data_IF_013719679430
#
_entry.id   IF_013719679430
#
_cell.length_a   1.000
_cell.length_b   1.000
_cell.length_c   1.000
_cell.angle_alpha   90.00
_cell.angle_beta   90.00
_cell.angle_gamma   90.00
#
_symmetry.space_group_name_H-M   'P 1'
#
loop_
_entity.id
_entity.type
_entity.pdbx_description
1 polymer ?
#
# COMPACT_ATOMS: atom_id res chain seq x y z
N UNK A 1 -9.54 23.47 17.72
CA UNK A 1 -8.78 23.45 16.54
C UNK A 1 -7.63 22.38 16.04
N UNK A 2 -7.48 22.14 14.70
CA UNK A 2 -7.03 21.14 14.01
C UNK A 2 -5.32 21.59 14.54
N UNK A 3 -4.27 20.61 14.72
CA UNK A 3 -2.73 20.78 15.17
C UNK A 3 -2.32 19.99 13.87
N UNK A 4 -1.96 20.36 12.97
CA UNK A 4 -1.30 19.49 11.75
C UNK A 4 0.02 18.74 12.36
N UNK A 5 1.06 18.96 13.27
CA UNK A 5 1.50 17.75 14.58
C UNK A 5 0.82 16.46 14.73
N UNK A 6 -0.22 16.82 15.33
CA UNK A 6 -1.20 16.10 16.16
C UNK A 6 -1.35 15.22 15.15
N UNK A 7 -2.27 15.66 13.96
CA UNK A 7 -2.82 14.42 13.06
C UNK A 7 -1.87 13.98 12.34
N UNK A 8 -0.61 14.69 12.05
CA UNK A 8 0.42 13.78 11.17
C UNK A 8 0.63 12.46 12.13
N UNK A 9 0.88 12.89 13.47
CA UNK A 9 0.98 11.75 14.40
C UNK A 9 -0.09 10.79 14.17
N UNK A 10 -1.34 11.18 13.91
CA UNK A 10 -2.46 10.38 14.22
C UNK A 10 -2.22 8.97 12.79
N UNK A 11 -1.95 9.96 11.73
CA UNK A 11 -2.06 9.28 10.52
C UNK A 11 -0.87 8.84 9.84
N UNK A 12 0.09 8.97 11.16
CA UNK A 12 1.73 8.60 11.03
C UNK A 12 1.33 7.09 10.23
N UNK A 13 0.92 6.12 10.38
CA UNK A 13 1.20 4.53 9.63
C UNK A 13 0.28 4.80 8.01
N UNK A 14 -0.26 5.69 7.82
CA UNK A 14 -0.80 5.79 6.31
C UNK A 14 0.38 6.53 5.33
N UNK A 15 1.06 7.61 6.62
CA UNK A 15 2.07 8.32 5.69
C UNK A 15 3.31 7.14 5.32
N UNK A 16 3.62 6.45 6.27
CA UNK A 16 4.73 4.98 6.49
C UNK A 16 4.25 4.20 5.24
N UNK A 17 3.11 4.05 5.27
CA UNK A 17 2.47 3.18 4.09
C UNK A 17 3.23 3.73 2.91
N UNK A 18 2.67 5.04 2.37
CA UNK A 18 2.74 5.37 1.49
C UNK A 18 4.31 5.41 0.91
N UNK A 19 5.31 6.12 2.40
CA UNK A 19 6.62 6.30 1.83
C UNK A 19 7.22 4.33 1.64
N UNK A 20 6.70 3.39 2.15
CA UNK A 20 7.16 2.29 2.15
C UNK A 20 6.93 1.74 0.42
N UNK A 21 5.78 2.45 -0.07
CA UNK A 21 6.42 1.73 -1.48
C UNK A 21 6.39 2.46 -2.61
N UNK A 22 7.44 3.51 -1.87
CA UNK A 22 8.16 4.89 -2.98
C UNK A 22 9.05 3.79 -3.84
N UNK A 23 9.47 2.83 -4.02
CA UNK A 23 10.40 1.51 -4.54
C UNK A 23 8.86 1.59 -5.81
N UNK A 24 7.75 1.04 -5.52
CA UNK A 24 7.01 0.76 -6.31
C UNK A 24 6.77 2.19 -7.31
N UNK A 25 6.88 3.27 -6.95
CA UNK A 25 6.47 4.51 -7.78
C UNK A 25 5.38 5.19 -6.69
N UNK A 26 5.22 4.95 -5.65
CA UNK A 26 4.18 5.67 -4.71
C UNK A 26 4.93 7.31 -4.77
N UNK A 27 4.31 7.92 -4.45
CA UNK A 27 4.42 9.51 -4.21
C UNK A 27 3.46 10.52 -3.24
N UNK A 28 4.14 11.10 -2.26
CA UNK A 28 3.20 11.42 -1.21
C UNK A 28 3.65 13.21 -1.67
N UNK A 29 2.71 13.66 -2.41
CA UNK A 29 3.10 15.04 -2.95
C UNK A 29 2.61 16.33 -1.76
N UNK A 30 1.85 16.00 -1.23
CA UNK A 30 1.38 17.22 0.11
C UNK A 30 0.85 16.45 1.60
N UNK A 31 1.01 17.10 2.08
CA UNK A 31 1.17 16.74 3.53
C UNK A 31 0.67 18.27 4.56
N UNK A 32 -1.23 18.85 4.65
CA UNK A 32 -0.70 19.98 4.99
C UNK A 32 -2.21 19.91 5.95
N UNK A 33 -2.85 21.45 6.41
CA UNK A 33 -4.13 20.81 6.55
C UNK A 33 -5.25 21.83 5.66
N UNK A 34 -6.38 21.25 6.08
CA UNK A 34 -7.43 21.63 5.22
C UNK A 34 -8.76 22.33 6.06
N UNK A 35 -8.83 22.64 6.45
CA UNK A 35 -9.39 23.23 7.41
C UNK A 35 -9.00 22.52 8.85
N UNK A 36 -10.17 21.94 8.98
CA UNK A 36 -9.81 21.20 10.43
C UNK A 36 -9.45 19.52 10.09
N UNK A 37 -9.02 19.08 9.13
CA UNK A 37 -8.45 18.10 8.04
C UNK A 37 -7.07 17.97 8.48
N UNK A 38 -6.56 16.71 8.19
CA UNK A 38 -5.44 16.20 7.65
C UNK A 38 -5.63 16.54 6.08
N UNK A 39 -5.12 16.54 5.44
CA UNK A 39 -4.63 16.97 3.68
C UNK A 39 -3.67 15.82 3.38
N UNK A 40 -4.12 14.80 2.42
CA UNK A 40 -3.07 14.08 1.96
C UNK A 40 -2.96 13.82 0.35
N UNK A 41 -1.95 14.34 0.03
CA UNK A 41 -2.03 14.22 -1.84
C UNK A 41 -0.91 13.49 -2.19
N UNK A 42 -1.17 12.45 -2.96
CA UNK A 42 -0.26 11.64 -3.24
C UNK A 42 -0.87 10.65 -4.32
N UNK A 43 0.34 9.86 -4.60
CA UNK A 43 -0.08 8.95 -5.92
C UNK A 43 0.30 7.29 -5.73
N UNK A 44 -0.04 6.16 -6.09
CA UNK A 44 -0.12 5.12 -5.84
C UNK A 44 0.04 4.26 -7.10
N UNK A 45 0.84 3.38 -7.73
CA UNK A 45 1.19 2.76 -8.86
C UNK A 45 -0.11 1.56 -9.19
N UNK A 46 -0.57 0.89 -8.28
CA UNK A 46 -1.94 0.35 -8.52
C UNK A 46 -3.01 0.38 -7.90
N UNK A 47 -4.19 -0.56 -7.79
CA UNK A 47 -4.92 -0.41 -7.03
C UNK A 47 -4.98 -1.09 -5.87
N UNK A 48 -3.88 -2.47 -5.86
CA UNK A 48 -3.54 -3.41 -4.67
C UNK A 48 -2.74 -2.31 -4.02
N UNK A 49 -2.06 -1.55 -3.70
CA UNK A 49 -1.39 -0.30 -3.13
C UNK A 49 -2.15 0.64 -2.58
N UNK A 50 -3.30 0.97 -3.93
CA UNK A 50 -4.45 2.17 -2.77
C UNK A 50 -5.20 1.02 -2.12
N UNK A 51 -5.31 0.45 -2.16
CA UNK A 51 -6.31 -0.81 -1.26
C UNK A 51 -5.47 -1.13 -0.16
N UNK A 52 -4.34 -1.35 -0.30
CA UNK A 52 -3.53 -1.28 1.37
C UNK A 52 -3.27 0.06 1.88
N UNK A 53 -3.21 1.46 1.43
CA UNK A 53 -3.21 2.32 2.00
C UNK A 53 -4.57 2.61 2.59
N UNK A 54 -5.79 2.68 1.69
CA UNK A 54 -7.05 2.46 2.51
C UNK A 54 -7.41 1.70 3.80
N UNK A 55 -6.65 0.65 3.90
CA UNK A 55 -7.13 -0.26 4.70
C UNK A 55 -6.20 0.29 6.28
N UNK A 56 -5.17 0.90 5.99
CA UNK A 56 -4.40 1.64 7.05
C UNK A 56 -5.09 2.99 7.32
N UNK A 57 -6.06 3.52 6.74
CA UNK A 57 -6.74 4.67 6.53
C UNK A 57 -8.04 4.34 7.94
N UNK A 58 -8.21 3.03 7.13
CA UNK A 58 -9.55 2.69 8.30
C UNK A 58 -9.14 2.10 9.58
N UNK A 59 -7.85 1.56 9.80
CA UNK A 59 -7.21 1.02 10.96
C UNK A 59 -6.92 2.26 12.03
N UNK A 60 -6.61 3.29 11.38
CA UNK A 60 -6.44 4.42 12.36
C UNK A 60 -7.60 5.06 12.48
N UNK A 61 -8.76 5.26 11.48
CA UNK A 61 -10.23 5.91 12.15
C UNK A 61 -10.67 5.50 10.75
N UNK A 62 -11.87 4.13 11.47
CA UNK A 62 -12.54 4.05 10.66
C UNK A 62 -13.64 5.22 9.72
N UNK A 63 -14.14 6.27 10.29
CA UNK A 63 -14.81 7.14 9.89
C UNK A 63 -13.91 8.06 9.02
N UNK A 64 -12.51 8.33 9.29
CA UNK A 64 -11.63 9.05 8.70
C UNK A 64 -11.79 10.38 9.04
N UNK A 65 -12.90 10.99 9.29
CA UNK A 65 -13.39 11.92 9.30
C UNK A 65 -12.71 13.68 9.77
N UNK A 66 -11.70 13.41 9.90
CA UNK A 66 -10.29 14.12 10.07
C UNK A 66 -9.63 14.44 9.16
N UNK A 67 -9.96 13.50 7.97
CA UNK A 67 -8.81 13.45 6.69
C UNK A 67 -9.32 13.53 5.81
N UNK A 68 -8.24 14.41 4.13
CA UNK A 68 -8.98 14.90 3.08
C UNK A 68 -7.79 14.07 2.59
N UNK A 69 -8.11 12.88 1.56
CA UNK A 69 -7.15 12.55 0.86
C UNK A 69 -7.58 12.22 -0.56
N UNK A 70 -6.20 12.57 -1.46
CA UNK A 70 -6.52 12.69 -3.08
C UNK A 70 -5.55 11.84 -3.48
N UNK A 71 -5.35 10.76 -3.60
CA UNK A 71 -4.90 9.87 -3.78
C UNK A 71 -4.59 9.46 -5.04
N UNK A 72 -4.26 9.19 -6.09
CA UNK A 72 -4.50 9.28 -7.01
C UNK A 72 -3.78 7.99 -7.72
N UNK A 73 -4.62 6.89 -8.36
CA UNK A 73 -3.85 5.75 -9.02
C UNK A 73 -3.26 5.96 -9.82
N UNK A 74 -1.99 5.47 -10.29
CA UNK A 74 -1.69 5.60 -11.88
C UNK A 74 -1.72 4.99 -12.68
N UNK A 75 -1.45 3.15 -11.98
CA UNK A 75 -1.49 1.86 -13.05
C UNK A 75 -2.22 1.09 -13.40
N UNK A 76 -2.74 -0.28 -13.05
CA UNK A 76 -4.08 -1.08 -13.44
C UNK A 76 -4.12 -1.13 -11.73
N UNK A 77 -5.01 -2.42 -12.24
CA UNK A 77 -5.53 -2.80 -10.55
C UNK A 77 -4.46 -3.91 -9.85
N UNK A 78 -3.35 -4.42 -10.70
CA UNK A 78 -2.25 -5.38 -10.20
C UNK A 78 -1.19 -4.92 -10.18
N UNK A 79 -0.14 -5.15 -8.97
CA UNK A 79 1.38 -4.58 -9.45
C UNK A 79 2.28 -5.90 -9.71
N UNK A 80 2.68 -5.10 -10.47
CA UNK A 80 3.87 -5.83 -10.42
C UNK A 80 5.21 -5.45 -9.79
N UNK A 81 5.81 -6.89 -9.50
CA UNK A 81 6.80 -7.03 -8.51
C UNK A 81 8.20 -7.44 -8.92
N UNK A 82 9.17 -7.29 -8.79
CA UNK A 82 10.18 -7.92 -8.55
C UNK A 82 10.67 -8.41 -7.48
N UNK A 83 11.06 -10.03 -6.92
CA UNK A 83 11.34 -10.65 -6.16
C UNK A 83 12.91 -10.29 -5.53
N UNK A 84 12.69 -9.61 -4.11
CA UNK A 84 14.15 -9.46 -3.64
C UNK A 84 14.76 -10.44 -2.83
N UNK A 85 16.47 -9.96 -2.45
CA UNK A 85 16.99 -11.09 -1.66
C UNK A 85 16.48 -10.78 -0.13
N UNK A 86 15.90 -12.13 0.02
CA UNK A 86 15.39 -12.48 1.27
C UNK A 86 13.64 -12.87 1.68
N UNK A 87 12.91 -12.10 0.44
CA UNK A 87 11.70 -12.02 -0.18
C UNK A 87 10.80 -13.67 -0.06
N UNK A 88 9.72 -13.81 0.56
CA UNK A 88 9.00 -14.65 -0.07
C UNK A 88 7.77 -14.40 -0.22
N UNK A 89 6.75 -15.47 -0.43
CA UNK A 89 5.42 -15.07 -1.17
C UNK A 89 5.12 -14.19 0.49
N UNK A 90 5.11 -15.08 1.62
CA UNK A 90 4.22 -14.83 2.50
C UNK A 90 4.48 -13.24 3.10
N UNK A 91 5.62 -13.08 2.95
CA UNK A 91 6.20 -11.66 3.41
C UNK A 91 5.61 -10.75 2.36
N UNK A 92 5.54 -10.93 0.83
CA UNK A 92 5.33 -10.47 -0.03
C UNK A 92 3.48 -9.84 -0.03
N UNK A 93 2.92 -10.72 0.34
CA UNK A 93 1.59 -10.85 0.90
C UNK A 93 1.32 -9.82 1.84
N UNK A 94 2.28 -10.07 3.02
CA UNK A 94 1.66 -9.32 4.35
C UNK A 94 2.32 -7.60 3.76
N UNK A 95 3.09 -7.38 3.25
CA UNK A 95 3.37 -6.13 2.86
C UNK A 95 2.32 -5.41 1.67
N UNK A 96 1.81 -5.99 1.04
CA UNK A 96 0.83 -5.42 -0.38
C UNK A 96 -0.28 -5.50 0.72
N UNK A 97 -1.06 -6.95 1.43
CA UNK A 97 -2.55 -7.17 1.57
C UNK A 97 -2.52 -6.75 3.45
N UNK A 98 -1.87 -6.76 3.83
CA UNK A 98 -1.42 -6.82 5.31
C UNK A 98 -1.56 -8.01 6.27
N UNK A 99 -1.98 -9.50 5.40
CA UNK A 99 -1.60 -10.35 5.42
C UNK A 99 -0.85 -11.53 4.91
N UNK A 100 -0.28 -12.37 5.70
CA UNK A 100 0.59 -13.40 4.69
C UNK A 100 -0.32 -14.63 4.49
N UNK A 101 -1.57 -14.01 4.60
CA UNK A 101 -2.27 -15.33 4.18
C UNK A 101 -2.75 -15.66 2.75
N UNK A 102 -2.77 -14.73 1.85
CA UNK A 102 -3.38 -14.44 0.50
C UNK A 102 -1.87 -14.98 -0.46
N UNK A 103 -1.20 -15.52 0.01
CA UNK A 103 0.36 -16.00 -0.73
C UNK A 103 -0.19 -16.76 -2.29
N UNK A 104 -1.40 -17.91 -1.76
CA UNK A 104 -1.75 -18.27 -2.76
C UNK A 104 -2.27 -17.71 -4.02
N UNK A 105 -2.75 -16.28 -3.96
CA UNK A 105 -3.52 -15.53 -4.69
C UNK A 105 -2.39 -14.66 -5.58
N UNK A 106 -1.34 -14.63 -4.69
CA UNK A 106 -0.13 -14.26 -5.50
C UNK A 106 0.67 -15.22 -6.87
N UNK A 107 0.81 -16.46 -6.23
CA UNK A 107 1.39 -18.03 -7.09
C UNK A 107 0.09 -17.96 -7.98
N UNK A 108 -0.72 -17.53 -7.87
CA UNK A 108 -2.20 -18.39 -9.39
C UNK A 108 -1.97 -17.22 -10.11
N UNK A 109 -1.65 -15.85 -9.77
CA UNK A 109 -1.65 -14.55 -10.70
C UNK A 109 -0.61 -15.01 -11.40
N UNK A 110 0.95 -15.15 -10.95
CA UNK A 110 2.34 -15.68 -11.33
C UNK A 110 2.72 -16.58 -12.29
N UNK A 111 1.06 -17.53 -11.94
CA UNK A 111 1.67 -19.13 -12.44
C UNK A 111 2.88 -19.90 -12.21
N UNK A 112 2.66 -19.79 -10.48
CA UNK A 112 3.61 -20.29 -9.69
C UNK A 112 3.42 -21.70 -8.88
N UNK A 113 4.01 -22.70 -9.65
CA UNK A 113 3.12 -23.74 -8.72
C UNK A 113 3.70 -24.45 -7.33
N UNK A 114 4.99 -24.30 -7.07
CA UNK A 114 5.56 -23.93 -5.79
C UNK A 114 6.04 -22.72 -5.42
N UNK A 115 5.08 -22.08 -4.50
CA UNK A 115 5.53 -21.06 -3.33
C UNK A 115 7.23 -20.86 -2.67
N UNK A 116 8.06 -22.04 -2.39
CA UNK A 116 8.89 -21.67 -2.02
C UNK A 116 9.65 -21.86 -3.34
N UNK A 117 9.83 -21.80 -4.27
CA UNK A 117 10.34 -21.50 -5.38
C UNK A 117 10.77 -20.46 -6.35
N UNK A 118 10.43 -19.61 -5.58
CA UNK A 118 10.81 -17.86 -6.18
C UNK A 118 12.31 -17.35 -6.12
N UNK A 119 12.60 -16.39 -7.40
CA UNK A 119 14.24 -16.11 -7.14
C UNK A 119 14.37 -14.62 -7.44
N UNK A 120 15.27 -14.56 -6.88
CA UNK A 120 15.29 -12.99 -6.65
C UNK A 120 15.55 -12.63 -8.36
N UNK A 121 15.28 -11.35 -8.77
CA UNK A 121 14.16 -10.87 -10.34
C UNK A 121 13.77 -11.51 -10.91
N UNK A 122 12.68 -12.56 -10.68
CA UNK A 122 11.80 -12.78 -10.67
C UNK A 122 10.37 -11.75 -10.93
N UNK A 123 10.03 -11.71 -11.88
CA UNK A 123 9.07 -11.10 -12.10
C UNK A 123 7.78 -11.87 -11.64
N UNK A 124 6.61 -10.92 -10.65
CA UNK A 124 5.41 -11.55 -10.30
C UNK A 124 4.34 -10.22 -10.25
N UNK A 125 3.43 -11.39 -10.06
CA UNK A 125 2.22 -10.64 -10.07
C UNK A 125 0.83 -10.10 -9.03
N UNK A 126 1.07 -9.59 -8.25
CA UNK A 126 0.49 -8.64 -7.08
C UNK A 126 -1.15 -8.86 -7.63
N UNK A 127 -1.78 -9.47 -7.20
CA UNK A 127 -3.37 -9.36 -7.91
C UNK A 127 -3.87 -8.37 -7.01
N UNK A 128 -4.95 -7.43 -7.46
CA UNK A 128 -5.88 -6.97 -6.67
C UNK A 128 -7.09 -8.10 -6.44
N UNK A 129 -7.46 -7.71 -4.77
CA UNK A 129 -8.26 -8.56 -4.03
C UNK A 129 -9.65 -7.72 -4.09
N UNK A 130 -10.64 -8.47 -4.37
CA UNK A 130 -11.85 -8.37 -4.28
C UNK A 130 -12.84 -8.55 -3.12
#
# INVERSE_FOLDING_TARGET
>A
MADLDQLKQKYSPVIETLQGFSDLGAKLDTVSLDGEKLYLKGSVPSEVVANRVWDVIKQVDPQYSDLHHEILTTGGPNQSYSVKSGDNLSKISNRFYGSPNHYTNIAQASNISDPNKIQVGQQITVPVLN
#
